data_IF_119227253128
#
_entry.id   IF_119227253128
#
_cell.length_a   1.000
_cell.length_b   1.000
_cell.length_c   1.000
_cell.angle_alpha   90.00
_cell.angle_beta   90.00
_cell.angle_gamma   90.00
#
_symmetry.space_group_name_H-M   'P 1'
#
loop_
_entity.id
_entity.type
_entity.pdbx_description
1 polymer ?
#
# COMPACT_ATOMS: atom_id res chain seq x y z
N UNK A 1 -63.61 19.21 -10.85
CA UNK A 1 -62.82 18.51 -11.10
C UNK A 1 -61.69 18.93 -10.52
N UNK A 2 -60.76 19.05 -9.71
CA UNK A 2 -60.71 17.73 -8.30
C UNK A 2 -60.10 18.57 -6.98
N UNK A 3 -60.44 18.39 -6.11
CA UNK A 3 -59.91 17.94 -5.00
C UNK A 3 -58.27 18.39 -4.44
N UNK A 4 -58.68 19.38 -3.51
CA UNK A 4 -57.89 19.80 -2.62
C UNK A 4 -57.77 18.81 -1.55
N UNK A 5 -56.67 17.89 -1.40
CA UNK A 5 -56.52 16.78 -0.03
C UNK A 5 -55.38 17.50 0.60
N UNK A 6 -56.14 17.72 1.83
CA UNK A 6 -55.36 18.08 2.97
C UNK A 6 -54.66 16.41 3.30
N UNK A 7 -53.28 16.97 3.36
CA UNK A 7 -52.52 15.73 3.94
C UNK A 7 -52.44 15.92 5.61
N UNK A 8 -53.28 14.90 6.12
CA UNK A 8 -53.49 15.02 7.99
C UNK A 8 -52.35 14.87 8.25
N UNK A 9 -51.27 15.85 9.19
CA UNK A 9 -50.83 15.33 10.35
C UNK A 9 -51.18 14.43 11.36
N UNK A 10 -50.83 13.15 11.50
CA UNK A 10 -51.04 12.19 11.97
C UNK A 10 -49.73 11.88 13.59
N UNK A 11 -50.11 12.32 14.41
CA UNK A 11 -49.89 12.59 15.56
C UNK A 11 -49.26 11.21 16.14
N UNK A 12 -49.40 10.10 15.76
CA UNK A 12 -47.81 9.09 16.00
C UNK A 12 -46.70 9.00 15.31
N UNK A 13 -46.63 9.62 14.36
CA UNK A 13 -45.58 9.39 13.38
C UNK A 13 -44.29 10.15 14.37
N UNK A 14 -43.56 9.11 15.00
CA UNK A 14 -42.45 10.24 15.74
C UNK A 14 -41.00 9.85 14.47
N UNK A 15 -40.68 10.85 14.30
CA UNK A 15 -39.01 11.26 13.56
C UNK A 15 -38.43 10.33 14.44
N UNK A 16 -37.29 9.25 13.49
CA UNK A 16 -36.46 8.87 14.05
C UNK A 16 -35.16 10.18 14.65
N UNK A 17 -34.91 10.09 15.71
CA UNK A 17 -33.80 10.87 16.59
C UNK A 17 -32.46 10.89 15.28
N UNK A 18 -31.44 11.00 15.23
CA UNK A 18 -30.31 11.54 14.89
C UNK A 18 -29.49 10.84 15.93
N UNK A 19 -28.50 10.13 15.62
CA UNK A 19 -27.36 9.59 15.89
C UNK A 19 -26.67 10.46 16.47
N UNK A 20 -26.17 10.52 17.92
CA UNK A 20 -25.11 11.02 18.45
C UNK A 20 -23.91 10.87 18.13
N UNK A 21 -22.92 11.70 18.07
CA UNK A 21 -21.02 11.05 18.10
C UNK A 21 -21.01 10.46 19.47
N UNK A 22 -20.52 9.18 19.11
CA UNK A 22 -19.96 8.28 19.63
C UNK A 22 -18.51 8.59 20.37
N UNK A 23 -18.51 8.58 21.76
CA UNK A 23 -16.57 8.91 22.15
C UNK A 23 -16.05 7.90 21.60
N UNK A 24 -14.58 7.86 21.36
CA UNK A 24 -13.74 7.19 21.09
C UNK A 24 -13.22 6.47 22.53
N UNK A 25 -13.07 4.76 22.33
CA UNK A 25 -12.76 4.03 23.07
C UNK A 25 -13.61 2.57 22.84
N UNK A 26 -12.28 1.82 21.89
CA UNK A 26 -12.63 0.53 21.58
C UNK A 26 -11.44 0.04 21.09
N UNK A 27 -10.13 -0.24 21.87
CA UNK A 27 -8.86 -1.09 21.36
C UNK A 27 -9.77 -2.89 21.74
N UNK A 28 -9.89 -2.97 20.14
CA UNK A 28 -10.05 -4.16 19.65
C UNK A 28 -8.37 -4.86 19.52
N UNK A 29 -7.81 -5.78 20.81
CA UNK A 29 -7.05 -6.55 21.17
C UNK A 29 -7.18 -7.71 20.03
N UNK A 30 -6.03 -7.69 18.81
CA UNK A 30 -6.01 -8.31 18.40
C UNK A 30 -4.77 -9.29 18.65
N UNK A 31 -5.48 -10.74 19.24
CA UNK A 31 -4.77 -12.01 19.55
C UNK A 31 -3.51 -11.90 18.46
N UNK A 32 -2.34 -11.66 19.01
CA UNK A 32 -0.92 -11.94 18.38
C UNK A 32 -0.93 -13.38 18.05
N UNK A 33 0.13 -13.20 15.90
CA UNK A 33 0.53 -13.85 15.71
C UNK A 33 1.63 -13.76 16.26
N UNK A 34 2.55 -15.08 16.65
CA UNK A 34 3.58 -15.63 16.95
C UNK A 34 4.28 -16.43 16.04
N UNK A 35 4.82 -15.49 14.91
CA UNK A 35 6.11 -15.80 14.28
C UNK A 35 7.29 -15.27 15.01
N UNK A 36 7.78 -15.95 15.88
CA UNK A 36 9.56 -16.16 16.14
C UNK A 36 10.08 -15.01 15.16
N UNK A 37 9.95 -14.09 15.05
CA UNK A 37 10.71 -13.24 14.92
C UNK A 37 12.05 -13.42 15.88
N UNK A 38 13.08 -13.62 15.84
CA UNK A 38 14.29 -13.42 16.58
C UNK A 38 14.48 -11.67 16.68
N UNK A 39 14.18 -11.63 18.03
CA UNK A 39 13.65 -10.48 18.70
C UNK A 39 15.20 -8.98 19.22
N UNK A 40 16.66 -10.15 18.68
CA UNK A 40 17.71 -9.25 19.18
C UNK A 40 17.93 -8.27 17.90
N UNK A 41 18.06 -7.01 18.57
CA UNK A 41 18.20 -5.55 18.17
C UNK A 41 19.01 -5.69 17.16
N UNK A 42 19.38 -5.26 15.35
CA UNK A 42 20.89 -5.12 14.75
C UNK A 42 20.89 -3.98 15.42
N UNK A 43 22.31 -4.12 15.83
CA UNK A 43 23.12 -3.18 16.50
C UNK A 43 23.24 -2.04 15.66
N UNK A 44 23.23 -0.99 16.14
CA UNK A 44 23.76 0.33 15.22
C UNK A 44 24.88 -0.01 14.23
N UNK A 45 25.98 -0.93 14.72
CA UNK A 45 26.73 -0.81 13.53
C UNK A 45 26.90 -1.52 12.83
N UNK A 46 26.39 -2.89 12.99
CA UNK A 46 25.48 -4.04 11.99
C UNK A 46 24.05 -3.26 10.97
N UNK A 47 23.26 -2.17 10.72
CA UNK A 47 22.77 -1.73 10.27
C UNK A 47 23.10 -0.80 9.75
N UNK A 48 24.37 0.48 9.92
CA UNK A 48 25.16 1.20 9.59
C UNK A 48 26.13 0.39 8.11
N UNK A 49 26.31 -0.50 8.57
CA UNK A 49 27.52 -1.69 7.20
C UNK A 49 26.55 -1.95 6.30
N UNK A 50 24.97 -2.20 6.76
CA UNK A 50 24.24 -3.00 5.72
C UNK A 50 23.69 -1.47 4.65
N UNK A 51 23.42 -0.42 5.49
CA UNK A 51 23.70 0.84 4.89
C UNK A 51 24.80 0.78 3.95
N UNK A 52 25.03 1.28 4.49
CA UNK A 52 26.84 1.67 3.41
C UNK A 52 27.11 0.10 2.61
N UNK A 53 26.71 -1.20 2.75
CA UNK A 53 27.08 -1.64 1.64
C UNK A 53 26.01 -1.69 0.62
N UNK A 54 24.64 -1.42 0.97
CA UNK A 54 23.64 -0.97 -0.41
C UNK A 54 23.86 -0.28 -0.81
N UNK A 55 24.35 1.31 -0.35
CA UNK A 55 25.12 2.30 -1.29
C UNK A 55 26.43 2.31 -2.01
N UNK A 56 27.09 1.42 -1.64
CA UNK A 56 28.21 0.85 -2.37
C UNK A 56 27.42 0.00 -3.90
N UNK A 57 26.86 -0.92 -3.47
CA UNK A 57 26.12 -1.78 -4.57
C UNK A 57 25.38 -1.12 -5.73
N UNK A 58 24.52 0.36 -5.36
CA UNK A 58 23.79 1.13 -5.70
C UNK A 58 24.52 1.88 -6.98
N UNK A 59 25.84 2.27 -5.96
CA UNK A 59 26.46 3.53 -6.69
C UNK A 59 27.39 2.79 -7.61
N UNK A 60 28.06 1.20 -7.64
CA UNK A 60 28.80 0.78 -8.80
C UNK A 60 27.74 0.31 -9.79
N UNK A 61 26.83 0.38 -10.43
CA UNK A 61 25.61 0.06 -11.45
C UNK A 61 26.05 0.59 -12.57
N UNK A 62 26.25 -0.36 -13.47
CA UNK A 62 26.81 0.64 -14.74
C UNK A 62 25.42 1.47 -15.32
N UNK A 63 23.80 1.26 -15.36
CA UNK A 63 23.20 2.24 -15.35
C UNK A 63 22.15 2.34 -14.55
N UNK A 64 21.07 3.49 -14.79
CA UNK A 64 20.34 3.64 -14.23
C UNK A 64 19.09 2.52 -13.95
N UNK A 65 19.16 1.73 -15.04
CA UNK A 65 17.85 0.59 -15.23
C UNK A 65 18.53 -0.52 -14.06
N UNK A 66 19.95 -0.78 -14.24
CA UNK A 66 20.82 -1.81 -13.07
C UNK A 66 20.78 -1.21 -11.93
N UNK A 67 20.31 -0.01 -11.74
CA UNK A 67 20.15 0.79 -9.93
C UNK A 67 19.29 0.19 -9.83
N UNK A 68 18.14 0.46 -10.59
CA UNK A 68 16.66 0.09 -9.98
C UNK A 68 16.61 -1.07 -9.38
N UNK A 69 17.09 -2.12 -10.42
CA UNK A 69 16.96 -3.73 -10.31
C UNK A 69 17.63 -3.91 -8.79
N UNK A 70 18.88 -3.87 -8.73
CA UNK A 70 19.96 -3.93 -7.40
C UNK A 70 18.95 -2.99 -5.97
N UNK A 71 18.26 -2.20 -6.00
CA UNK A 71 17.52 -1.46 -5.39
C UNK A 71 16.10 -2.35 -4.81
N UNK A 72 15.55 -2.85 -6.38
CA UNK A 72 14.34 -3.87 -5.70
C UNK A 72 14.99 -5.08 -5.11
N UNK A 73 15.95 -6.04 -5.51
CA UNK A 73 17.06 -7.01 -4.59
C UNK A 73 16.68 -6.59 -3.11
N UNK A 74 17.42 -5.17 -3.04
CA UNK A 74 18.22 -4.89 -1.27
C UNK A 74 16.92 -4.45 -0.90
N UNK A 75 15.76 -4.20 -1.43
CA UNK A 75 14.25 -3.97 -0.47
C UNK A 75 14.11 -5.26 -0.13
N UNK A 76 13.59 -6.55 -0.88
CA UNK A 76 13.58 -8.08 -0.55
C UNK A 76 14.59 -8.07 0.57
N UNK A 77 15.85 -7.82 0.31
CA UNK A 77 16.68 -8.38 1.34
C UNK A 77 16.46 -7.77 2.85
N UNK A 78 16.02 -6.59 2.77
CA UNK A 78 15.81 -5.59 4.21
C UNK A 78 15.09 -6.22 4.83
N UNK A 79 13.61 -6.41 4.36
CA UNK A 79 12.21 -6.63 4.59
C UNK A 79 12.14 -8.11 4.92
N UNK A 80 12.71 -8.71 6.10
CA UNK A 80 12.08 -9.78 6.22
C UNK A 80 10.76 -10.53 5.68
N UNK A 81 9.86 -10.22 5.66
CA UNK A 81 8.55 -10.35 5.56
C UNK A 81 8.17 -10.24 3.97
N UNK A 82 9.22 -9.26 3.20
CA UNK A 82 8.59 -9.07 1.82
C UNK A 82 9.14 -10.37 0.85
N UNK A 83 8.63 -10.30 0.45
CA UNK A 83 8.78 -11.37 -0.88
C UNK A 83 9.04 -11.10 -2.60
N UNK A 84 8.16 -9.71 -2.38
CA UNK A 84 7.96 -9.40 -4.25
C UNK A 84 8.41 -7.87 -4.08
N UNK A 85 8.65 -7.21 -4.71
CA UNK A 85 9.09 -6.05 -4.93
C UNK A 85 9.26 -5.19 -6.05
N UNK A 86 8.94 -3.71 -6.18
CA UNK A 86 8.73 -3.49 -7.77
C UNK A 86 9.02 -1.83 -7.82
N UNK A 87 9.40 -1.06 -9.01
CA UNK A 87 10.10 -0.14 -8.78
C UNK A 87 8.88 0.22 -10.13
N UNK A 88 7.88 1.79 -10.02
CA UNK A 88 6.95 2.12 -10.88
C UNK A 88 7.32 3.86 -10.95
N UNK A 89 7.45 4.48 -12.24
CA UNK A 89 7.51 5.69 -12.64
C UNK A 89 6.08 6.17 -13.01
N UNK A 90 5.58 7.57 -12.61
CA UNK A 90 4.54 8.20 -13.42
C UNK A 90 4.71 8.54 -14.22
N UNK A 91 4.86 8.01 -15.39
CA UNK A 91 4.38 8.70 -17.01
C UNK A 91 3.15 9.30 -17.52
N UNK A 92 3.10 10.62 -17.64
CA UNK A 92 1.88 10.89 -18.33
C UNK A 92 0.47 10.58 -17.81
N UNK A 93 0.79 10.37 -16.29
CA UNK A 93 -0.36 9.93 -15.40
C UNK A 93 -0.38 8.68 -15.46
N UNK A 94 0.06 8.23 -16.15
CA UNK A 94 0.60 6.19 -15.96
C UNK A 94 1.25 5.78 -15.32
N UNK A 95 1.20 4.62 -14.46
CA UNK A 95 2.25 3.60 -14.01
C UNK A 95 3.00 3.06 -15.45
N UNK A 96 4.07 3.24 -15.53
CA UNK A 96 5.16 2.44 -15.77
C UNK A 96 6.13 1.64 -14.64
N UNK A 97 6.36 0.34 -15.16
CA UNK A 97 6.88 -0.40 -14.14
C UNK A 97 8.44 -0.37 -14.67
N UNK A 98 9.18 -0.38 -13.71
CA UNK A 98 11.15 -0.11 -14.41
C UNK A 98 11.70 -0.76 -13.86
N UNK A 99 11.27 -1.58 -12.63
CA UNK A 99 12.28 -2.64 -11.98
C UNK A 99 10.73 -3.78 -11.62
N UNK A 100 11.29 -4.99 -11.25
CA UNK A 100 10.47 -6.12 -10.81
C UNK A 100 11.01 -7.04 -10.63
N UNK A 101 11.21 -7.87 -9.42
CA UNK A 101 11.34 -9.12 -8.75
C UNK A 101 11.13 -10.24 -9.44
N UNK A 102 9.87 -10.34 -10.09
CA UNK A 102 8.91 -11.17 -10.45
C UNK A 102 7.91 -10.56 -11.27
N UNK A 103 7.31 -11.19 -11.69
CA UNK A 103 6.15 -11.23 -12.89
C UNK A 103 4.43 -11.31 -12.09
N UNK A 104 4.48 -11.17 -10.88
CA UNK A 104 3.41 -11.12 -9.77
C UNK A 104 3.34 -9.44 -9.90
N UNK A 105 4.73 -8.94 -9.03
CA UNK A 105 4.92 -7.34 -9.35
C UNK A 105 4.38 -6.62 -10.41
N UNK A 106 4.60 -6.89 -11.31
CA UNK A 106 3.93 -6.36 -13.09
C UNK A 106 2.21 -6.53 -13.16
N UNK A 107 1.78 -7.61 -12.59
CA UNK A 107 0.26 -7.53 -12.96
C UNK A 107 -0.10 -7.06 -11.92
N UNK A 108 0.66 -6.76 -10.55
CA UNK A 108 0.38 -5.79 -9.30
C UNK A 108 -0.07 -4.58 -9.82
N UNK A 109 1.00 -3.95 -10.48
CA UNK A 109 0.96 -2.48 -11.41
C UNK A 109 0.35 -2.70 -13.02
N UNK A 110 -0.14 -3.76 -13.23
CA UNK A 110 -1.45 -3.32 -14.00
C UNK A 110 -2.59 -3.19 -13.46
N UNK A 111 -2.94 -3.98 -12.39
CA UNK A 111 -4.16 -4.34 -11.89
C UNK A 111 -4.35 -2.80 -11.03
N UNK A 112 -3.54 -1.85 -11.01
CA UNK A 112 -3.36 -0.62 -9.94
C UNK A 112 -3.98 0.63 -10.87
N UNK A 113 -3.46 -0.19 -12.38
CA UNK A 113 -3.67 1.12 -13.20
C UNK A 113 -5.06 0.66 -13.88
N UNK A 114 -5.25 -0.43 -13.68
CA UNK A 114 -7.01 -1.08 -14.33
C UNK A 114 -7.95 -0.63 -13.58
N UNK A 115 -7.63 -1.00 -12.27
CA UNK A 115 -8.54 0.00 -11.29
C UNK A 115 -8.90 1.07 -10.44
N UNK A 116 -7.78 1.67 -10.73
CA UNK A 116 -7.16 3.32 -10.78
C UNK A 116 -6.94 3.55 -8.98
N UNK A 117 -7.07 2.29 -8.27
CA UNK A 117 -7.03 2.20 -6.89
C UNK A 117 -5.71 1.81 -5.98
N UNK A 118 -5.27 1.46 -5.61
CA UNK A 118 -4.21 0.84 -5.05
C UNK A 118 -2.80 2.24 -4.01
N UNK A 119 -2.31 1.49 -2.92
CA UNK A 119 -1.22 2.00 -2.38
C UNK A 119 -0.71 2.81 -3.11
N UNK A 120 -0.13 1.97 -3.97
CA UNK A 120 0.98 2.74 -5.04
C UNK A 120 1.08 4.07 -5.63
N UNK A 121 -0.26 3.91 -6.25
CA UNK A 121 -1.28 4.96 -7.15
C UNK A 121 -1.46 6.16 -5.52
N UNK A 122 -1.98 6.08 -4.62
CA UNK A 122 -2.11 7.15 -3.19
C UNK A 122 -0.63 7.29 -2.71
N UNK A 123 0.26 7.03 -2.79
CA UNK A 123 1.49 7.08 -2.42
C UNK A 123 2.26 8.32 -3.17
N UNK A 124 1.91 8.31 -4.58
CA UNK A 124 2.16 9.22 -5.67
C UNK A 124 1.26 10.34 -5.49
N UNK A 125 0.23 10.02 -5.51
CA UNK A 125 -1.17 10.92 -5.74
C UNK A 125 -0.93 11.94 -4.52
N UNK A 126 -1.03 11.36 -2.97
CA UNK A 126 -1.70 12.07 -1.63
C UNK A 126 -0.43 12.56 -1.11
N UNK A 127 1.20 12.87 -1.59
CA UNK A 127 2.00 13.51 -0.82
C UNK A 127 2.25 12.67 0.10
N UNK A 128 2.03 11.57 0.44
CA UNK A 128 2.78 10.89 1.94
C UNK A 128 3.81 10.12 1.28
N UNK A 129 5.05 10.57 2.65
CA UNK A 129 6.13 9.50 2.43
C UNK A 129 5.82 7.62 2.07
N UNK A 130 4.96 7.54 2.23
CA UNK A 130 4.25 5.99 1.96
C UNK A 130 2.57 5.82 2.20
N UNK A 131 1.89 4.63 2.12
CA UNK A 131 1.28 3.89 2.09
C UNK A 131 1.05 2.74 2.47
N UNK A 132 0.26 2.23 3.34
CA UNK A 132 0.28 0.66 3.47
C UNK A 132 -0.97 0.06 3.47
N UNK A 133 -0.80 -1.26 3.45
CA UNK A 133 -1.93 -2.38 3.70
C UNK A 133 -1.74 -3.30 4.66
N UNK A 134 -2.07 -3.88 5.66
CA UNK A 134 -1.76 -5.06 6.30
C UNK A 134 -2.58 -6.20 5.84
N UNK A 135 -3.67 -5.42 5.04
CA UNK A 135 -4.54 -6.84 4.43
C UNK A 135 -5.65 -6.83 3.60
N UNK A 136 -4.58 -6.55 1.89
CA UNK A 136 -5.43 -6.06 1.11
C UNK A 136 -6.63 -6.93 0.75
N UNK A 137 -7.08 -8.12 1.71
CA UNK A 137 -8.62 -8.99 0.99
C UNK A 137 -9.73 -8.27 1.66
N UNK A 138 -9.38 -7.22 2.83
CA UNK A 138 -10.17 -6.82 3.44
C UNK A 138 -10.11 -5.14 3.52
N UNK A 139 -9.13 -4.63 2.28
CA UNK A 139 -9.11 -3.39 2.68
C UNK A 139 -9.62 -2.56 2.05
N UNK A 140 -10.70 -1.43 2.52
CA UNK A 140 -11.80 -1.05 2.15
C UNK A 140 -11.58 0.11 1.28
N UNK A 141 -10.28 0.72 1.58
CA UNK A 141 -9.87 2.02 0.57
C UNK A 141 -9.88 1.28 -1.02
N UNK A 142 -9.25 0.18 -1.16
CA UNK A 142 -9.11 -0.61 -2.60
C UNK A 142 -10.05 -1.63 -2.78
N UNK A 143 -11.26 -1.33 -2.65
CA UNK A 143 -12.52 -2.65 -2.89
C UNK A 143 -12.62 -3.42 -4.28
N UNK A 144 -11.61 -2.94 -5.39
CA UNK A 144 -11.46 -3.17 -6.64
C UNK A 144 -10.03 -3.77 -6.77
N UNK A 145 -9.01 -3.45 -6.21
CA UNK A 145 -7.50 -3.52 -6.28
C UNK A 145 -7.71 -5.17 -5.32
N UNK A 146 -7.80 -4.88 -3.84
CA UNK A 146 -7.29 -5.48 -2.77
C UNK A 146 -8.03 -6.89 -2.85
N UNK A 147 -9.20 -7.49 -3.34
CA UNK A 147 -9.57 -9.23 -3.65
C UNK A 147 -8.89 -9.44 -4.63
N UNK A 148 -8.20 -8.92 -5.58
CA UNK A 148 -7.33 -9.35 -7.14
C UNK A 148 -5.95 -9.00 -6.47
N UNK A 149 -5.34 -8.56 -5.64
CA UNK A 149 -4.07 -8.85 -5.36
C UNK A 149 -4.08 -10.52 -4.17
N UNK A 150 -5.36 -10.03 -3.52
CA UNK A 150 -5.35 -11.33 -2.73
C UNK A 150 -5.20 -12.35 -3.78
N UNK A 151 -5.65 -12.35 -4.27
CA UNK A 151 -6.38 -13.81 -5.59
C UNK A 151 -4.82 -14.19 -6.48
N UNK A 152 -3.72 -13.22 -6.32
CA UNK A 152 -2.56 -13.31 -6.56
C UNK A 152 -1.91 -13.71 -5.93
N UNK A 153 -2.50 -13.80 -4.37
CA UNK A 153 -1.12 -14.47 -3.12
C UNK A 153 -1.44 -13.50 -2.32
N UNK A 154 -0.85 -11.90 -3.01
CA UNK A 154 -0.65 -11.08 -2.23
C UNK A 154 -1.45 -10.48 -0.91
N UNK A 155 -1.09 -10.42 0.57
CA UNK A 155 -1.66 -9.98 1.15
C UNK A 155 -1.31 -8.44 1.90
N UNK A 156 -0.05 -7.89 2.13
CA UNK A 156 0.15 -6.88 2.67
C UNK A 156 0.94 -6.39 1.79
N UNK A 157 1.44 -4.92 1.74
CA UNK A 157 1.76 -4.46 1.08
C UNK A 157 2.51 -2.67 2.04
N UNK A 158 3.70 -2.27 1.32
CA UNK A 158 4.23 -1.47 2.33
C UNK A 158 4.82 -0.02 0.45
N UNK A 159 4.17 0.89 0.38
CA UNK A 159 4.06 1.62 -1.18
C UNK A 159 5.02 2.76 -0.54
N UNK A 160 6.42 2.87 -0.77
CA UNK A 160 7.38 4.31 -0.38
C UNK A 160 7.36 5.00 -1.34
N UNK A 161 6.53 6.22 -0.99
CA UNK A 161 7.28 7.56 -2.69
C UNK A 161 8.82 7.69 -3.20
N UNK A 162 9.10 7.44 -4.43
CA UNK A 162 10.02 8.03 -4.90
C UNK A 162 9.56 9.40 -5.15
N UNK A 163 10.39 10.19 -5.25
CA UNK A 163 9.74 11.88 -5.79
C UNK A 163 11.51 12.16 -5.83
N UNK A 164 11.40 12.87 -7.55
CA UNK A 164 12.85 14.24 -7.43
C UNK A 164 11.81 15.43 -8.16
N UNK A 165 13.08 16.37 -8.18
CA UNK A 165 12.18 17.42 -8.96
C UNK A 165 11.96 17.09 -10.40
N UNK A 166 11.85 15.85 -11.30
CA UNK A 166 11.63 15.73 -12.25
C UNK A 166 10.29 14.64 -12.53
N UNK A 167 10.92 13.47 -11.75
CA UNK A 167 10.06 12.60 -11.55
C UNK A 167 9.33 11.51 -10.35
N UNK A 168 8.23 10.89 -10.80
CA UNK A 168 7.11 10.67 -9.41
C UNK A 168 7.39 9.20 -9.58
N UNK A 169 7.50 8.48 -8.71
CA UNK A 169 7.55 6.77 -8.45
C UNK A 169 7.17 6.31 -7.18
N UNK A 170 7.07 4.78 -7.17
CA UNK A 170 7.27 4.50 -6.25
C UNK A 170 7.93 3.17 -5.81
N UNK A 171 8.95 3.09 -4.77
CA UNK A 171 9.00 1.43 -4.31
C UNK A 171 8.04 0.76 -3.81
N UNK A 172 7.33 -0.65 -4.22
CA UNK A 172 6.38 -1.22 -4.02
C UNK A 172 7.02 -2.70 -2.69
N UNK A 173 6.90 -2.97 -1.61
CA UNK A 173 7.23 -4.25 -1.29
C UNK A 173 5.76 -4.53 -0.84
N UNK A 174 5.52 -6.41 -1.29
CA UNK A 174 4.71 -7.00 -0.56
C UNK A 174 4.99 -8.32 -0.06
N UNK A 175 3.89 -9.02 0.56
CA UNK A 175 4.09 -9.63 1.16
C UNK A 175 2.93 -11.05 1.02
N UNK A 176 3.03 -11.78 1.14
CA UNK A 176 2.33 -13.01 0.99
C UNK A 176 0.77 -13.20 2.35
N UNK A 177 1.58 -12.83 3.63
CA UNK A 177 1.07 -12.79 4.70
C UNK A 177 0.53 -11.21 5.13
N UNK A 178 -0.47 -11.07 6.32
CA UNK A 178 -0.95 -10.01 6.66
C UNK A 178 -0.01 -9.34 7.67
#
# INVERSE_FOLDING_TARGET
MGSLAQCAVNPRCRRPRPPTPGSPRGTASVQGYDLAVDPTPRSDANLAMEFASIARTLGSAPTVEATLERIVVAAIEAVDACRHAGIFLLDDGTIRTVAASDATVERLDALQRETNEGPCLDAVRGRTAYETSVDLADEPNYPAFGPRAADLGIRSVLALRLATDQRLGALNLYAELP
#
